data_IF_184226544400
#
_entry.id   IF_184226544400
#
_cell.length_a   1.000
_cell.length_b   1.000
_cell.length_c   1.000
_cell.angle_alpha   90.00
_cell.angle_beta   90.00
_cell.angle_gamma   90.00
#
_symmetry.space_group_name_H-M   'P 1'
#
loop_
_entity.id
_entity.type
_entity.pdbx_description
1 polymer ?
#
# COMPACT_ATOMS: atom_id res chain seq x y z
N UNK A 1 -6.46 9.21 6.71
CA UNK A 1 -7.41 8.54 6.22
C UNK A 1 -6.69 7.93 4.93
N UNK A 2 -5.76 8.13 3.84
CA UNK A 2 -5.34 7.09 2.83
C UNK A 2 -4.69 6.22 2.87
N UNK A 3 -3.93 6.18 4.05
CA UNK A 3 -3.48 4.60 4.65
C UNK A 3 -4.23 3.61 5.37
N UNK A 4 -4.99 3.96 5.90
CA UNK A 4 -5.79 3.06 6.78
C UNK A 4 -7.06 2.71 5.61
N UNK A 5 -7.99 3.60 5.65
CA UNK A 5 -9.26 2.77 5.17
C UNK A 5 -8.98 3.16 3.26
N UNK A 6 -8.53 3.59 2.87
CA UNK A 6 -7.70 3.62 1.52
C UNK A 6 -8.80 4.54 0.73
N UNK A 7 -8.69 6.08 1.50
CA UNK A 7 -9.75 7.00 0.53
C UNK A 7 -9.31 7.53 -0.58
N UNK A 8 -10.17 7.41 -1.76
CA UNK A 8 -9.77 8.06 -3.05
C UNK A 8 -9.46 9.25 -3.22
N UNK A 9 -10.59 10.17 -2.38
CA UNK A 9 -10.91 11.51 -2.58
C UNK A 9 -9.68 12.37 -1.77
N UNK A 10 -9.09 11.27 -0.87
CA UNK A 10 -7.49 12.05 -0.28
C UNK A 10 -5.98 11.98 -0.39
N UNK A 11 -6.34 10.74 -1.79
CA UNK A 11 -5.27 10.51 -2.77
C UNK A 11 -5.36 11.78 -3.71
N UNK A 12 -6.26 12.20 -3.91
CA UNK A 12 -6.15 13.46 -4.84
C UNK A 12 -6.33 14.53 -4.46
N UNK A 13 -6.75 15.25 -3.11
CA UNK A 13 -6.87 16.14 -2.44
C UNK A 13 -5.04 16.45 -1.68
N UNK A 14 -4.36 15.50 -1.55
CA UNK A 14 -3.01 15.21 -1.26
C UNK A 14 -2.49 15.79 -2.33
N UNK A 15 -2.39 15.38 -3.71
CA UNK A 15 -1.67 15.31 -5.02
C UNK A 15 -1.58 16.25 -5.34
N UNK A 16 -3.25 17.13 -5.12
CA UNK A 16 -3.38 18.64 -5.99
C UNK A 16 -2.64 19.71 -4.56
N UNK A 17 -2.34 19.06 -3.41
CA UNK A 17 -1.80 20.00 -2.41
C UNK A 17 -0.21 20.01 -2.52
N UNK A 18 0.23 18.84 -2.83
CA UNK A 18 1.63 18.88 -3.41
C UNK A 18 2.20 19.56 -4.42
N UNK A 19 1.58 19.24 -5.52
CA UNK A 19 1.77 19.65 -6.85
C UNK A 19 1.20 20.68 -7.49
N UNK A 20 0.07 21.15 -6.96
CA UNK A 20 -0.47 21.94 -7.44
C UNK A 20 -2.02 21.23 -8.68
N UNK A 21 -1.65 20.14 -9.22
CA UNK A 21 -2.76 19.31 -9.84
C UNK A 21 -2.25 17.78 -9.61
N UNK A 22 -3.21 17.05 -9.71
CA UNK A 22 -2.88 15.20 -10.27
C UNK A 22 -1.90 15.03 -11.56
N UNK A 23 -2.29 15.56 -12.70
CA UNK A 23 -0.98 15.62 -14.04
C UNK A 23 0.42 15.43 -13.00
N UNK A 24 0.11 16.38 -12.43
CA UNK A 24 1.99 17.31 -12.13
C UNK A 24 2.50 16.29 -11.15
N UNK A 25 1.14 16.04 -10.15
CA UNK A 25 1.74 14.86 -9.04
C UNK A 25 2.20 13.87 -9.89
N UNK A 26 1.23 12.79 -10.33
CA UNK A 26 1.43 11.65 -11.64
C UNK A 26 2.87 11.84 -12.14
N UNK A 27 3.48 13.15 -12.38
CA UNK A 27 4.81 12.86 -13.21
C UNK A 27 5.87 12.79 -12.01
N UNK A 28 5.45 13.23 -10.99
CA UNK A 28 6.31 13.43 -9.32
C UNK A 28 6.11 11.82 -9.28
N UNK A 29 5.05 10.75 -9.61
CA UNK A 29 5.05 9.37 -8.78
C UNK A 29 6.02 9.08 -9.89
N UNK A 30 6.34 8.98 -10.98
CA UNK A 30 6.87 8.34 -12.13
C UNK A 30 8.80 8.40 -12.04
N UNK A 31 8.53 9.94 -11.88
CA UNK A 31 9.95 10.09 -11.37
C UNK A 31 10.56 9.78 -10.20
N UNK A 32 10.40 9.45 -8.74
CA UNK A 32 10.03 9.09 -7.50
C UNK A 32 10.42 7.03 -8.54
N UNK A 33 9.45 6.45 -8.76
CA UNK A 33 9.91 5.42 -9.40
C UNK A 33 11.05 5.05 -10.13
N UNK A 34 11.17 5.77 -11.15
CA UNK A 34 12.59 5.93 -11.81
C UNK A 34 13.45 5.75 -10.89
N UNK A 35 13.81 6.79 -9.84
CA UNK A 35 14.64 7.14 -9.32
C UNK A 35 14.94 5.92 -8.12
N UNK A 36 13.81 5.14 -7.67
CA UNK A 36 13.61 4.20 -7.17
C UNK A 36 14.11 2.79 -7.59
N UNK A 37 14.37 2.70 -9.17
CA UNK A 37 14.99 2.00 -10.33
C UNK A 37 13.84 0.71 -10.40
N UNK A 38 12.80 0.86 -10.25
CA UNK A 38 11.62 0.18 -10.83
C UNK A 38 11.03 1.05 -12.46
N UNK A 39 11.53 -0.02 -13.11
CA UNK A 39 11.90 -0.20 -14.52
C UNK A 39 10.36 -0.88 -15.07
N UNK A 40 9.75 -1.31 -14.30
CA UNK A 40 8.53 -1.65 -15.23
C UNK A 40 7.18 -1.52 -14.15
N UNK A 41 7.28 -0.03 -14.08
CA UNK A 41 6.27 0.78 -13.44
C UNK A 41 5.94 2.12 -13.61
N UNK A 42 4.18 2.19 -14.27
CA UNK A 42 4.22 3.31 -14.55
C UNK A 42 2.74 3.72 -14.17
N UNK A 43 2.42 4.78 -13.41
CA UNK A 43 1.45 5.16 -12.78
C UNK A 43 0.54 6.71 -13.08
N UNK A 44 -0.61 6.25 -13.73
CA UNK A 44 -1.75 7.36 -14.29
C UNK A 44 -2.61 7.95 -13.54
N UNK A 45 -2.54 7.38 -11.67
CA UNK A 45 -3.40 8.03 -11.09
C UNK A 45 -2.43 8.23 -9.69
N UNK A 46 -3.06 8.60 -8.66
CA UNK A 46 -2.35 8.90 -7.34
C UNK A 46 -3.47 7.68 -6.23
N UNK A 47 -4.32 7.49 -7.10
CA UNK A 47 -5.66 6.41 -6.15
C UNK A 47 -5.10 4.97 -6.44
N UNK A 48 -4.54 4.58 -7.47
CA UNK A 48 -4.51 3.14 -7.97
C UNK A 48 -5.73 2.83 -9.39
N UNK A 49 -6.69 3.67 -9.09
CA UNK A 49 -8.13 3.67 -10.14
C UNK A 49 -7.19 3.44 -11.04
N UNK A 50 -7.29 2.33 -12.26
CA UNK A 50 -6.96 2.45 -13.64
C UNK A 50 -7.53 3.45 -14.68
N UNK A 51 -8.58 3.28 -14.63
CA UNK A 51 -10.04 4.42 -15.46
C UNK A 51 -9.49 4.34 -17.31
N UNK A 52 -9.11 3.30 -17.27
CA UNK A 52 -8.26 2.83 -18.67
C UNK A 52 -7.44 3.19 -19.21
N UNK A 53 -6.82 3.82 -18.55
CA UNK A 53 -5.02 4.28 -18.87
C UNK A 53 -4.02 3.04 -18.53
N UNK A 54 -2.92 3.37 -18.85
CA UNK A 54 -1.74 2.58 -18.57
C UNK A 54 -1.57 2.62 -17.21
N UNK A 55 -1.59 1.90 -16.42
CA UNK A 55 -1.67 1.91 -15.00
C UNK A 55 -1.38 0.73 -14.26
N UNK A 56 0.03 0.09 -14.31
CA UNK A 56 1.18 -1.14 -14.01
C UNK A 56 2.09 -1.11 -13.08
N UNK A 57 2.25 -1.85 -12.76
CA UNK A 57 3.71 -2.35 -11.58
C UNK A 57 4.03 -3.52 -11.98
N UNK A 58 5.06 -4.46 -10.74
CA UNK A 58 5.76 -5.42 -10.62
C UNK A 58 5.77 -5.66 -9.03
N UNK A 59 5.49 -6.57 -8.46
CA UNK A 59 5.69 -7.36 -7.53
C UNK A 59 7.49 -6.79 -6.90
N UNK A 60 8.12 -6.91 -7.82
CA UNK A 60 9.43 -6.60 -7.52
C UNK A 60 9.63 -4.82 -7.41
N UNK A 61 9.06 -3.97 -8.14
CA UNK A 61 9.02 -2.77 -8.04
C UNK A 61 8.10 -2.17 -7.06
N UNK A 62 7.04 -2.77 -6.74
CA UNK A 62 6.27 -2.25 -5.16
C UNK A 62 6.81 -2.52 -4.29
N UNK A 63 8.00 -3.50 -4.12
CA UNK A 63 8.83 -3.82 -2.90
C UNK A 63 9.55 -3.31 -2.79
N UNK A 64 9.90 -2.27 -4.06
CA UNK A 64 11.22 -1.22 -4.07
C UNK A 64 10.51 0.13 -2.93
N UNK A 65 9.32 0.34 -4.05
CA UNK A 65 9.01 0.96 -3.51
C UNK A 65 8.20 1.25 -1.68
N UNK A 66 7.72 0.16 -1.52
CA UNK A 66 7.64 -0.31 -0.34
C UNK A 66 9.06 -0.18 0.51
N UNK A 67 9.89 -0.71 0.77
CA UNK A 67 11.18 -0.42 1.39
C UNK A 67 11.35 0.82 1.42
N UNK A 68 11.08 1.77 0.49
CA UNK A 68 11.18 3.29 0.40
C UNK A 68 10.76 3.87 1.36
N UNK A 69 9.25 3.33 1.27
CA UNK A 69 8.08 4.34 2.30
C UNK A 69 8.53 3.45 3.31
N UNK A 70 8.86 2.53 4.48
CA UNK A 70 9.02 1.91 5.14
C UNK A 70 9.96 2.20 6.04
N UNK A 71 11.17 3.41 5.18
CA UNK A 71 11.98 3.87 6.07
C UNK A 71 11.63 4.94 6.41
N UNK A 72 10.13 5.57 6.48
CA UNK A 72 9.66 7.08 6.73
C UNK A 72 9.08 6.58 7.72
N UNK A 73 9.53 6.87 9.09
CA UNK A 73 9.12 6.86 10.60
C UNK A 73 7.18 6.91 10.56
N UNK A 74 6.96 7.83 10.09
CA UNK A 74 5.59 8.75 9.60
C UNK A 74 4.72 7.67 8.85
N UNK A 75 5.03 7.02 7.92
CA UNK A 75 4.35 5.67 7.20
C UNK A 75 4.21 4.49 8.21
N UNK A 76 5.45 4.53 8.45
CA UNK A 76 5.39 2.88 9.62
C UNK A 76 4.39 3.41 10.68
N UNK A 77 4.15 4.56 11.43
CA UNK A 77 3.29 4.70 12.54
C UNK A 77 1.64 4.66 11.98
N UNK A 78 1.36 5.25 10.83
CA UNK A 78 0.16 4.92 10.30
C UNK A 78 -0.23 3.75 9.76
N UNK A 79 0.62 3.01 8.88
CA UNK A 79 -0.02 1.67 8.58
C UNK A 79 -0.25 0.54 9.13
N UNK A 80 0.83 0.92 10.45
CA UNK A 80 0.59 -0.05 11.74
C UNK A 80 -0.75 -0.11 12.87
N UNK A 81 -2.24 0.94 12.11
CA UNK A 81 -2.93 1.25 12.77
C UNK A 81 -4.41 0.50 12.22
N UNK A 82 -5.38 -0.14 13.46
CA UNK A 82 -5.87 -0.87 13.15
C UNK A 82 -7.09 0.03 12.57
N UNK A 83 -7.38 1.46 13.47
CA UNK A 83 -8.46 2.44 13.11
C UNK A 83 -7.77 3.65 12.98
N UNK A 84 -8.45 4.81 12.97
CA UNK A 84 -8.18 6.08 12.87
C UNK A 84 -9.53 7.08 13.50
N UNK A 85 -9.47 8.10 13.78
CA UNK A 85 -9.81 9.37 13.93
C UNK A 85 -9.92 10.68 13.54
N UNK A 86 -10.71 11.02 12.88
CA UNK A 86 -10.40 12.41 11.76
C UNK A 86 -11.31 13.78 12.62
N UNK A 87 -10.96 14.85 12.74
CA UNK A 87 -12.22 15.57 13.00
C UNK A 87 -12.02 17.00 11.68
N UNK A 88 -13.60 17.17 11.07
CA UNK A 88 -12.88 18.05 10.28
C UNK A 88 -12.96 19.23 10.70
N UNK A 89 -13.09 20.24 9.55
CA UNK A 89 -12.95 22.38 10.07
C UNK A 89 -14.56 22.61 11.10
N UNK A 90 -15.17 21.88 10.59
CA UNK A 90 -16.37 22.12 11.33
C UNK A 90 -17.24 21.55 12.35
N UNK A 91 -16.12 20.82 12.61
CA UNK A 91 -16.25 19.68 14.50
C UNK A 91 -16.90 18.40 13.88
N UNK A 92 -17.05 17.72 12.72
CA UNK A 92 -17.67 16.69 12.66
C UNK A 92 -16.72 15.78 12.89
N UNK A 93 -16.45 14.02 13.30
CA UNK A 93 -15.66 13.45 13.40
C UNK A 93 -15.81 12.11 12.63
N UNK A 94 -15.17 11.94 12.11
CA UNK A 94 -14.97 10.33 11.23
C UNK A 94 -14.00 9.42 12.34
N UNK A 95 -14.56 8.37 12.50
CA UNK A 95 -13.75 6.80 12.43
C UNK A 95 -13.79 6.36 11.05
N UNK A 96 -12.65 5.72 11.22
CA UNK A 96 -12.24 4.48 9.89
C UNK A 96 -11.62 3.41 10.41
N UNK A 97 -11.67 2.12 10.05
CA UNK A 97 -10.91 1.16 10.23
C UNK A 97 -9.79 0.50 9.47
N UNK A 98 -9.52 0.00 9.41
CA UNK A 98 -7.88 -0.74 8.01
C UNK A 98 -8.41 -1.48 7.38
N UNK A 99 -8.15 -1.26 5.70
CA UNK A 99 -8.56 -2.89 4.74
C UNK A 99 -7.87 -3.65 4.75
N UNK A 100 -6.84 -4.12 6.03
CA UNK A 100 -6.08 -4.95 5.79
C UNK A 100 -6.36 -6.00 7.67
N UNK A 101 -7.13 -7.00 6.85
CA UNK A 101 -7.83 -7.82 7.40
C UNK A 101 -6.92 -8.68 8.52
N UNK A 102 -4.85 -8.75 8.14
CA UNK A 102 -3.97 -9.22 8.95
C UNK A 102 -3.57 -8.72 9.93
N UNK A 103 -3.74 -7.44 10.24
CA UNK A 103 -3.42 -6.14 11.03
C UNK A 103 -4.09 -6.94 12.06
N UNK A 104 -3.12 -7.37 13.44
CA UNK A 104 -4.03 -7.20 14.79
C UNK A 104 -4.99 -8.73 14.76
N UNK A 105 -4.98 -9.38 13.65
CA UNK A 105 -5.08 -10.80 13.64
C UNK A 105 -4.51 -11.49 12.96
N UNK A 106 -3.62 -11.10 12.83
CA UNK A 106 -1.99 -12.10 12.57
C UNK A 106 -1.02 -11.45 12.77
N UNK A 107 0.02 -12.05 13.90
CA UNK A 107 1.46 -11.67 14.83
C UNK A 107 1.87 -11.92 13.30
N UNK A 108 3.40 -10.72 13.24
CA UNK A 108 4.44 -10.33 12.55
C UNK A 108 4.08 -10.18 11.46
N UNK A 109 2.53 -9.50 10.95
CA UNK A 109 2.05 -8.14 10.16
C UNK A 109 1.76 -7.56 9.96
N UNK A 110 2.35 -6.07 9.84
CA UNK A 110 2.83 -5.01 10.43
C UNK A 110 2.17 -3.81 9.33
N UNK A 111 1.66 -4.02 8.40
CA UNK A 111 1.04 -3.49 7.30
C UNK A 111 1.34 -3.86 5.69
N UNK A 112 1.09 -2.66 4.71
CA UNK A 112 1.33 -1.71 4.54
C UNK A 112 0.38 -1.20 3.72
N UNK A 113 -0.14 -1.97 2.75
CA UNK A 113 -1.56 -1.26 1.77
C UNK A 113 -2.08 -2.59 1.21
N UNK A 114 -2.98 -2.83 0.81
CA UNK A 114 -4.28 -3.17 -0.06
C UNK A 114 -4.37 -2.70 -1.47
N UNK A 115 -4.80 -3.67 -2.21
CA UNK A 115 -5.39 -2.89 -3.85
C UNK A 115 -6.29 -3.78 -4.22
N UNK A 116 -7.26 -3.09 -4.77
CA UNK A 116 -8.08 -4.19 -5.59
C UNK A 116 -8.92 -2.85 -7.07
N UNK A 117 -8.90 -3.67 -7.96
CA UNK A 117 -9.57 -3.15 -9.34
C UNK A 117 -9.89 -4.50 -9.88
N UNK A 118 -11.16 -4.38 -10.70
CA UNK A 118 -11.33 -5.12 -11.87
C UNK A 118 -10.24 -6.08 -12.62
N UNK A 119 -9.43 -4.93 -13.14
CA UNK A 119 -8.36 -5.51 -13.82
C UNK A 119 -7.14 -6.17 -13.03
N UNK A 120 -6.43 -5.32 -11.74
CA UNK A 120 -5.66 -5.93 -10.79
C UNK A 120 -5.71 -7.34 -10.04
N UNK A 121 -7.24 -7.34 -10.22
CA UNK A 121 -7.24 -8.43 -8.89
C UNK A 121 -7.00 -7.99 -7.40
N UNK A 122 -7.41 -8.74 -6.26
CA UNK A 122 -7.16 -8.61 -4.92
C UNK A 122 -5.21 -8.44 -4.90
N UNK A 123 -4.95 -7.11 -4.10
CA UNK A 123 -3.71 -7.19 -4.23
C UNK A 123 -3.60 -6.50 -2.74
N UNK A 124 -1.99 -6.82 -2.33
CA UNK A 124 -1.62 -6.60 -0.69
C UNK A 124 -0.08 -6.65 -0.63
N UNK A 125 0.42 -5.70 -0.74
CA UNK A 125 1.70 -4.91 -0.08
C UNK A 125 2.19 -5.20 1.48
N UNK A 126 2.97 -5.74 1.86
CA UNK A 126 3.24 -6.45 3.45
C UNK A 126 4.35 -6.44 3.88
N UNK A 127 4.24 -5.53 5.12
CA UNK A 127 5.74 -6.05 6.30
C UNK A 127 5.04 -6.83 7.00
N UNK A 128 6.13 -7.90 6.72
CA UNK A 128 6.49 -9.40 8.06
C UNK A 128 7.69 -9.36 8.36
N UNK A 129 7.59 -10.24 9.74
CA UNK A 129 8.84 -10.25 10.24
C UNK A 129 8.92 -11.96 10.55
N UNK A 130 10.20 -12.34 10.18
CA UNK A 130 9.95 -13.59 10.28
C UNK A 130 10.80 -13.89 11.65
N UNK A 131 10.82 -15.32 11.87
CA UNK A 131 11.43 -15.83 13.31
C UNK A 131 12.05 -15.71 13.80
N UNK A 132 13.33 -15.28 13.25
CA UNK A 132 14.69 -14.61 13.02
C UNK A 132 15.13 -13.47 13.01
N UNK A 133 13.29 -12.56 13.67
CA UNK A 133 13.40 -11.43 14.27
C UNK A 133 14.16 -10.25 12.69
N UNK A 134 14.34 -10.74 11.72
CA UNK A 134 14.66 -10.70 10.34
C UNK A 134 13.23 -9.48 9.71
N UNK A 135 13.17 -8.33 8.94
CA UNK A 135 11.99 -8.38 8.69
C UNK A 135 11.39 -8.03 6.89
N UNK A 136 10.39 -8.47 6.28
CA UNK A 136 10.85 -8.19 4.84
C UNK A 136 9.26 -7.61 4.23
N UNK A 137 9.65 -7.52 3.10
CA UNK A 137 8.33 -6.92 2.27
C UNK A 137 7.84 -8.24 1.24
N UNK A 138 6.46 -8.09 2.01
CA UNK A 138 5.67 -9.41 0.93
C UNK A 138 5.01 -8.53 0.12
N UNK A 139 4.35 -8.87 -1.20
CA UNK A 139 3.69 -8.40 -2.03
C UNK A 139 3.43 -9.63 -2.58
N UNK A 140 1.78 -9.22 -2.68
CA UNK A 140 0.78 -10.06 -3.39
C UNK A 140 -0.07 -9.33 -4.68
N UNK A 141 -0.07 -9.51 -6.12
CA UNK A 141 -0.87 -9.40 -6.92
C UNK A 141 -1.66 -10.33 -8.07
N UNK A 142 -2.93 -9.91 -8.11
CA UNK A 142 -3.57 -10.72 -9.49
C UNK A 142 -4.36 -11.56 -8.68
N UNK A 143 -4.56 -11.72 -7.35
CA UNK A 143 -5.09 -12.68 -6.44
C UNK A 143 -6.59 -12.32 -6.95
N UNK A 144 -7.46 -13.95 -7.18
CA UNK A 144 -8.99 -14.09 -7.70
C UNK A 144 -10.05 -13.63 -6.37
N UNK A 145 -9.34 -13.73 -5.46
CA UNK A 145 -10.63 -13.47 -4.14
C UNK A 145 -9.72 -12.46 -3.35
N UNK A 146 -10.50 -11.79 -2.05
CA UNK A 146 -9.51 -11.14 -1.22
C UNK A 146 -9.11 -12.78 -0.07
N UNK A 147 -9.65 -13.52 -0.24
CA UNK A 147 -9.12 -14.58 0.76
C UNK A 147 -7.83 -15.35 0.19
N UNK A 148 -8.09 -15.35 -1.10
CA UNK A 148 -6.56 -15.75 -1.53
C UNK A 148 -5.04 -15.23 -1.22
N UNK A 149 -5.69 -13.49 -1.54
CA UNK A 149 -4.98 -12.89 -0.95
C UNK A 149 -4.03 -12.51 0.31
N UNK A 150 -4.84 -13.36 1.15
CA UNK A 150 -4.71 -13.09 2.82
C UNK A 150 -3.81 -15.00 2.50
N UNK A 151 -4.04 -15.98 2.01
CA UNK A 151 -3.72 -16.99 1.83
C UNK A 151 -2.28 -16.67 1.36
N UNK A 152 -2.02 -16.59 0.55
CA UNK A 152 -0.72 -16.25 -0.17
C UNK A 152 0.38 -15.35 0.95
N UNK A 153 -0.38 -14.03 1.11
CA UNK A 153 0.54 -13.49 2.43
C UNK A 153 0.69 -14.41 3.34
N UNK A 154 0.12 -15.11 3.96
CA UNK A 154 0.75 -16.28 5.00
C UNK A 154 1.73 -17.60 4.29
N UNK A 155 1.81 -17.90 3.40
CA UNK A 155 2.63 -18.30 3.17
C UNK A 155 4.03 -17.60 2.36
N UNK A 156 4.03 -16.70 2.29
CA UNK A 156 4.93 -15.86 2.45
C UNK A 156 6.10 -15.63 3.57
N UNK A 157 4.68 -15.24 4.51
CA UNK A 157 5.50 -15.18 6.05
C UNK A 157 6.07 -17.01 6.52
N UNK A 158 5.41 -17.95 5.96
CA UNK A 158 5.83 -19.12 5.93
C UNK A 158 7.07 -19.23 5.80
N UNK A 159 7.27 -19.01 4.21
CA UNK A 159 8.59 -18.77 3.55
C UNK A 159 9.52 -18.29 4.26
N UNK A 160 9.43 -16.91 4.71
CA UNK A 160 10.53 -15.80 5.50
C UNK A 160 10.79 -16.23 6.62
N UNK A 161 10.40 -17.52 7.12
CA UNK A 161 10.86 -17.93 8.07
C UNK A 161 11.92 -19.24 7.82
N UNK A 162 11.89 -19.43 7.10
CA UNK A 162 12.96 -20.46 6.17
C UNK A 162 14.41 -19.90 6.05
N UNK A 163 13.79 -18.34 5.82
CA UNK A 163 15.26 -17.61 5.46
C UNK A 163 16.35 -17.64 6.94
N UNK A 164 17.48 -17.67 6.39
CA UNK A 164 18.55 -17.60 7.60
C UNK A 164 19.34 -16.10 7.32
#
# INVERSE_FOLDING_TARGET
SLLIPSHNDTAVALAEHVSGSVPKFVKLMNKKAAVLGCKNTHFATPNGLDAGMDHYTTARDLAKIACYAWKKPMIRKIVKRQQGTITSLNGNTYTFRTTNKLLGNMDRVYGIKTGYTRKAGHCFVGMIQAGNGKTYISVTLGGPTSDARWADTRRLLQYADTLK
#
